data_IF_098916769809
#
_entry.id   IF_098916769809
#
_cell.length_a   1.000
_cell.length_b   1.000
_cell.length_c   1.000
_cell.angle_alpha   90.00
_cell.angle_beta   90.00
_cell.angle_gamma   90.00
#
_symmetry.space_group_name_H-M   'P 1'
#
loop_
_entity.id
_entity.type
_entity.pdbx_description
1 polymer ?
#
# COMPACT_ATOMS: atom_id res chain seq x y z
N UNK A 1 -15.55 -20.92 0.86
CA UNK A 1 -15.12 -20.41 0.21
C UNK A 1 -13.33 -20.99 0.08
N UNK A 2 -12.92 -21.50 -0.94
CA UNK A 2 -11.69 -22.37 -0.75
C UNK A 2 -10.51 -21.13 -0.99
N UNK A 3 -9.10 -21.44 -0.75
CA UNK A 3 -7.52 -20.40 -0.15
C UNK A 3 -7.98 -19.64 -1.55
N UNK A 4 -7.88 -20.51 -2.75
CA UNK A 4 -7.28 -19.37 -4.19
C UNK A 4 -9.09 -18.58 -4.54
N UNK A 5 -10.28 -19.01 -4.07
CA UNK A 5 -11.61 -18.45 -4.51
C UNK A 5 -11.48 -17.13 -3.73
N UNK A 6 -10.85 -17.08 -2.25
CA UNK A 6 -10.74 -15.91 -1.75
C UNK A 6 -9.61 -15.46 -2.44
N UNK A 7 -8.79 -14.99 -2.95
CA UNK A 7 -7.66 -14.95 -3.58
C UNK A 7 -8.08 -14.15 -4.63
N UNK A 8 -8.34 -14.74 -5.60
CA UNK A 8 -9.43 -14.52 -6.72
C UNK A 8 -10.21 -13.00 -6.52
N UNK A 9 -10.98 -13.53 -5.20
CA UNK A 9 -12.13 -12.76 -5.00
C UNK A 9 -11.33 -11.54 -4.31
N UNK A 10 -10.61 -11.30 -3.38
CA UNK A 10 -9.19 -9.70 -3.22
C UNK A 10 -9.25 -9.59 -4.62
N UNK A 11 -8.59 -9.85 -6.00
CA UNK A 11 -8.26 -9.35 -6.71
C UNK A 11 -9.52 -8.94 -7.45
N UNK A 12 -10.62 -10.03 -7.75
CA UNK A 12 -11.57 -8.80 -8.45
C UNK A 12 -12.38 -8.11 -8.14
N UNK A 13 -12.49 -7.62 -6.57
CA UNK A 13 -12.83 -6.22 -6.40
C UNK A 13 -11.97 -5.59 -6.11
N UNK A 14 -10.26 -5.94 -6.02
CA UNK A 14 -9.16 -4.64 -6.48
C UNK A 14 -9.26 -4.03 -7.94
N UNK A 15 -9.23 -4.93 -8.74
CA UNK A 15 -9.51 -4.27 -10.04
C UNK A 15 -10.87 -4.21 -10.51
N UNK A 16 -11.68 -3.89 -9.42
CA UNK A 16 -12.90 -3.19 -9.64
C UNK A 16 -12.63 -1.29 -9.54
N UNK A 17 -11.68 -1.07 -8.78
CA UNK A 17 -11.35 0.13 -8.08
C UNK A 17 -11.01 0.90 -10.00
N UNK A 18 -11.23 2.14 -10.18
CA UNK A 18 -10.81 2.97 -11.52
C UNK A 18 -9.43 3.08 -11.46
N UNK A 19 -8.82 3.31 -10.27
CA UNK A 19 -7.46 4.21 -10.02
C UNK A 19 -6.62 2.91 -10.37
N UNK A 20 -6.92 1.28 -9.21
CA UNK A 20 -6.63 0.12 -9.70
C UNK A 20 -6.13 0.39 -11.47
N UNK A 21 -7.21 -0.03 -11.87
CA UNK A 21 -7.29 0.36 -13.40
C UNK A 21 -6.21 0.73 -14.10
N UNK A 22 -6.51 2.66 -14.04
CA UNK A 22 -5.45 2.89 -14.65
C UNK A 22 -3.97 3.38 -14.69
N UNK A 23 -3.95 2.86 -13.11
CA UNK A 23 -2.26 2.81 -12.78
C UNK A 23 -1.72 1.88 -13.03
N UNK A 24 -2.38 0.69 -13.61
CA UNK A 24 -1.41 -0.48 -14.15
C UNK A 24 -1.24 -0.96 -13.31
N UNK A 25 -1.51 -1.87 -12.47
CA UNK A 25 -1.48 -2.59 -10.91
C UNK A 25 -1.17 -4.29 -11.63
N UNK A 26 -0.24 -4.94 -11.45
CA UNK A 26 0.68 -5.84 -12.01
C UNK A 26 0.37 -7.09 -10.86
N UNK A 27 -0.14 -8.19 -11.57
CA UNK A 27 0.03 -9.67 -10.68
C UNK A 27 1.03 -10.37 -10.52
N UNK A 28 1.97 -10.88 -9.82
CA UNK A 28 2.73 -11.65 -9.79
C UNK A 28 2.75 -12.68 -8.46
N UNK A 29 3.30 -13.95 -8.36
CA UNK A 29 3.23 -15.00 -7.62
C UNK A 29 4.89 -15.29 -7.50
N UNK A 30 5.71 -14.87 -6.60
CA UNK A 30 6.91 -15.00 -5.96
C UNK A 30 6.92 -16.96 -5.13
N UNK A 31 7.48 -17.68 -5.82
CA UNK A 31 7.40 -18.92 -6.37
C UNK A 31 8.24 -19.53 -4.61
N UNK A 32 8.96 -18.25 -4.37
CA UNK A 32 10.52 -18.61 -3.28
C UNK A 32 10.29 -18.08 -2.24
N UNK A 33 8.90 -16.62 -2.42
CA UNK A 33 8.39 -16.18 -0.66
C UNK A 33 7.02 -16.50 -0.93
N UNK A 34 6.88 -17.21 -1.43
CA UNK A 34 5.74 -17.76 -1.27
C UNK A 34 4.51 -16.80 -0.73
N UNK A 35 4.34 -16.16 -1.53
CA UNK A 35 3.23 -14.96 -1.60
C UNK A 35 2.53 -15.06 -3.04
N UNK A 36 1.53 -14.27 -2.97
CA UNK A 36 1.18 -13.47 -4.10
C UNK A 36 0.81 -11.53 -3.63
N UNK A 37 1.23 -11.51 -4.69
CA UNK A 37 1.30 -10.12 -4.79
C UNK A 37 0.96 -9.16 -5.92
N UNK A 38 0.35 -8.05 -5.68
CA UNK A 38 -0.01 -6.91 -6.76
C UNK A 38 0.66 -5.59 -6.54
N UNK A 39 1.26 -5.11 -7.56
CA UNK A 39 2.24 -3.78 -7.32
C UNK A 39 1.85 -3.16 -8.57
N UNK A 40 1.95 -1.64 -7.99
CA UNK A 40 2.27 -0.16 -9.13
C UNK A 40 3.31 0.75 -8.75
N UNK A 41 4.23 1.61 -9.23
CA UNK A 41 4.84 2.53 -9.35
C UNK A 41 4.16 3.48 -9.82
N UNK A 42 3.79 4.71 -9.05
CA UNK A 42 3.38 5.59 -8.97
C UNK A 42 4.82 6.78 -9.25
N UNK A 43 5.01 7.64 -10.36
CA UNK A 43 5.92 8.42 -10.20
C UNK A 43 5.29 9.48 -10.34
N UNK A 44 5.88 10.80 -9.64
CA UNK A 44 5.50 12.61 -9.36
C UNK A 44 6.12 13.29 -10.04
N UNK A 45 5.43 14.38 -10.85
CA UNK A 45 6.20 15.23 -11.49
C UNK A 45 7.46 15.62 -10.77
N UNK A 46 7.72 15.64 -9.39
CA UNK A 46 8.29 15.95 -8.74
C UNK A 46 10.03 15.10 -8.31
N UNK A 47 9.63 13.37 -9.30
CA UNK A 47 10.41 13.23 -8.97
C UNK A 47 9.97 11.46 -8.29
N UNK A 48 9.34 11.95 -7.30
CA UNK A 48 8.98 11.01 -6.16
C UNK A 48 8.44 10.01 -6.85
N UNK A 49 8.86 9.18 -6.08
CA UNK A 49 8.86 7.54 -6.61
C UNK A 49 7.88 7.04 -5.47
N UNK A 50 6.85 6.17 -5.49
CA UNK A 50 5.65 5.40 -4.61
C UNK A 50 5.65 4.33 -5.41
N UNK A 51 5.91 2.94 -4.64
CA UNK A 51 5.49 1.82 -5.13
C UNK A 51 4.29 1.35 -4.08
N UNK A 52 3.27 0.83 -4.19
CA UNK A 52 1.82 0.39 -3.37
C UNK A 52 1.93 -1.04 -4.07
N UNK A 53 1.88 -1.99 -3.19
CA UNK A 53 2.01 -3.23 -3.20
C UNK A 53 0.82 -4.11 -2.13
N UNK A 54 0.26 -4.89 -2.80
CA UNK A 54 -0.71 -6.03 -1.83
C UNK A 54 -0.15 -6.85 -1.79
N UNK A 55 0.12 -7.51 -0.83
CA UNK A 55 0.72 -9.01 -0.69
C UNK A 55 -0.49 -9.95 0.33
N UNK A 56 -0.04 -11.22 -0.59
CA UNK A 56 -1.21 -12.26 0.51
C UNK A 56 -0.25 -13.32 0.89
N UNK A 57 0.13 -13.50 1.89
CA UNK A 57 1.41 -15.13 2.06
C UNK A 57 0.38 -16.06 2.38
N UNK A 58 1.58 -17.01 2.07
CA UNK A 58 0.64 -18.74 2.14
C UNK A 58 0.59 -19.15 3.33
N UNK A 59 0.88 -18.46 4.54
CA UNK A 59 1.17 -19.00 5.66
C UNK A 59 -0.13 -18.31 6.80
N UNK A 60 0.01 -17.07 6.26
CA UNK A 60 -1.67 -16.22 6.31
C UNK A 60 -2.24 -15.71 5.59
N UNK A 61 -2.84 -17.20 4.61
CA UNK A 61 -4.13 -16.40 3.31
C UNK A 61 -5.22 -15.52 3.44
N UNK A 62 -5.27 -15.59 5.02
CA UNK A 62 -6.62 -14.69 5.10
C UNK A 62 -6.19 -13.22 5.64
N UNK A 63 -4.83 -13.13 5.81
CA UNK A 63 -4.65 -11.81 5.58
C UNK A 63 -3.75 -10.76 4.26
N UNK A 64 -4.11 -9.78 4.04
CA UNK A 64 -3.64 -8.58 2.91
C UNK A 64 -2.47 -8.07 3.87
N UNK A 65 -1.49 -7.91 3.37
CA UNK A 65 -0.30 -6.53 3.77
C UNK A 65 -0.76 -5.55 2.59
N UNK A 66 -1.04 -4.46 3.22
CA UNK A 66 -0.73 -2.97 2.22
C UNK A 66 0.68 -2.39 2.51
N UNK A 67 1.49 -2.69 1.49
CA UNK A 67 2.86 -2.28 1.62
C UNK A 67 3.06 -0.77 0.91
N UNK A 68 3.40 0.33 1.65
CA UNK A 68 3.57 1.50 0.52
C UNK A 68 4.67 2.11 0.81
N UNK A 69 5.73 1.94 -0.29
CA UNK A 69 7.25 2.16 -0.13
C UNK A 69 7.26 3.47 -0.76
N UNK A 70 8.32 4.58 -0.03
CA UNK A 70 8.84 5.76 -0.48
C UNK A 70 9.95 5.65 -0.68
N UNK A 71 10.51 5.75 -1.89
CA UNK A 71 11.76 5.28 -2.60
C UNK A 71 12.72 6.56 -2.47
N UNK A 72 12.49 8.00 -2.63
CA UNK A 72 12.80 9.21 -2.61
C UNK A 72 13.01 9.68 -1.03
N UNK A 73 13.81 9.68 -0.55
CA UNK A 73 14.02 10.70 0.49
C UNK A 73 13.30 11.51 1.20
N UNK A 74 12.05 10.92 2.07
CA UNK A 74 10.73 11.53 2.60
C UNK A 74 10.96 11.52 4.10
N UNK A 75 10.63 12.59 4.58
CA UNK A 75 11.23 12.97 6.04
C UNK A 75 9.94 11.68 7.05
N UNK A 76 11.06 10.58 7.40
CA UNK A 76 10.19 9.67 8.66
C UNK A 76 9.57 10.38 9.49
N UNK A 77 9.91 11.37 9.91
CA UNK A 77 9.03 11.97 11.04
C UNK A 77 7.64 12.66 10.37
N UNK A 78 7.89 13.54 9.14
CA UNK A 78 6.55 13.49 8.50
C UNK A 78 5.91 12.35 7.94
N UNK A 79 6.51 11.10 7.56
CA UNK A 79 5.86 9.64 7.34
C UNK A 79 5.08 9.15 8.52
N UNK A 80 5.53 9.70 9.89
CA UNK A 80 4.92 9.13 11.26
C UNK A 80 3.61 9.81 11.61
N UNK A 81 3.51 11.10 10.92
CA UNK A 81 2.40 11.67 11.65
C UNK A 81 0.89 11.51 10.48
N UNK A 82 2.08 11.16 9.07
CA UNK A 82 0.66 10.68 8.23
C UNK A 82 0.04 9.28 8.82
N UNK A 83 0.87 8.59 9.06
CA UNK A 83 0.61 7.28 9.47
C UNK A 83 0.07 7.06 10.88
N UNK A 84 -0.06 7.72 11.61
CA UNK A 84 -0.99 8.06 13.08
C UNK A 84 -2.00 8.80 13.01
N UNK A 85 -2.04 9.68 11.86
CA UNK A 85 -3.40 10.16 11.34
C UNK A 85 -4.32 8.95 10.41
N UNK A 86 -4.27 8.54 10.17
CA UNK A 86 -4.61 7.64 9.50
C UNK A 86 -4.64 5.99 10.06
N UNK A 87 -3.72 6.04 10.88
CA UNK A 87 -4.05 4.55 12.01
C UNK A 87 -5.73 5.28 12.67
N UNK A 88 -5.99 6.27 13.30
CA UNK A 88 -6.96 6.70 14.10
C UNK A 88 -7.88 6.71 13.04
N UNK A 89 -7.83 7.33 11.86
CA UNK A 89 -9.21 7.53 11.14
C UNK A 89 -9.70 5.86 10.36
N UNK A 90 -8.81 5.00 10.28
CA UNK A 90 -9.44 3.88 9.52
C UNK A 90 -9.25 3.00 11.26
N UNK A 91 -8.85 3.28 12.32
CA UNK A 91 -8.69 2.34 13.22
C UNK A 91 -7.78 1.24 13.16
N UNK A 92 -6.93 1.17 12.61
CA UNK A 92 -5.85 -0.09 11.82
C UNK A 92 -4.82 0.44 12.32
N UNK A 93 -3.70 -0.60 12.57
CA UNK A 93 -2.07 -0.30 12.98
C UNK A 93 -1.60 0.13 11.50
N UNK A 94 -0.65 1.14 11.50
CA UNK A 94 0.57 1.51 10.58
C UNK A 94 1.54 1.22 10.87
N UNK A 95 2.43 0.46 10.42
CA UNK A 95 4.39 0.26 10.70
C UNK A 95 4.89 1.07 9.96
N UNK A 96 5.68 1.66 10.67
CA UNK A 96 6.59 2.65 9.59
C UNK A 96 7.77 1.79 9.89
N UNK A 97 8.48 1.58 8.68
CA UNK A 97 9.98 0.59 8.31
C UNK A 97 11.05 1.83 7.62
N UNK A 98 11.75 2.41 8.43
CA UNK A 98 12.99 2.91 7.65
C UNK A 98 14.08 2.19 7.29
N UNK A 99 14.54 1.91 6.18
CA UNK A 99 15.16 1.15 5.06
C UNK A 99 16.15 1.88 4.22
N UNK A 100 17.43 1.58 4.05
CA UNK A 100 18.51 2.26 3.02
C UNK A 100 18.18 3.37 2.33
N UNK A 101 16.81 2.59 1.35
CA UNK A 101 17.11 3.29 0.00
C UNK A 101 14.92 3.67 0.26
N UNK A 102 14.46 3.37 1.23
CA UNK A 102 12.90 3.66 1.39
C UNK A 102 12.25 3.63 2.87
N UNK A 103 11.35 4.44 2.85
CA UNK A 103 10.45 4.47 4.35
C UNK A 103 9.23 3.71 3.61
N UNK A 104 8.84 2.33 4.49
CA UNK A 104 7.84 1.93 4.16
C UNK A 104 6.55 2.21 5.42
N UNK A 105 5.54 2.33 4.54
CA UNK A 105 3.83 2.28 5.52
C UNK A 105 3.74 0.76 5.31
N UNK A 106 3.17 0.28 6.09
CA UNK A 106 2.80 -1.30 6.53
C UNK A 106 1.60 -1.03 7.13
N UNK A 107 0.39 -2.01 6.57
CA UNK A 107 -0.76 -2.45 7.55
C UNK A 107 -1.38 -3.85 7.18
N UNK A 108 -2.38 -4.55 8.07
CA UNK A 108 -2.74 -5.79 7.81
C UNK A 108 -4.30 -5.56 7.53
N UNK A 109 -4.89 -6.45 6.51
CA UNK A 109 -6.33 -6.35 6.50
C UNK A 109 -6.74 -7.39 6.34
N UNK A 110 -7.88 -8.28 6.52
CA UNK A 110 -8.64 -8.97 6.34
C UNK A 110 -8.41 -9.09 4.71
N UNK A 111 -8.48 -10.31 3.90
CA UNK A 111 -8.44 -10.82 2.65
C UNK A 111 -9.91 -10.10 2.34
N UNK A 112 -11.03 -10.43 2.68
CA UNK A 112 -12.12 -9.69 2.47
C UNK A 112 -12.85 -8.13 2.32
N UNK A 113 -11.80 -7.37 3.17
CA UNK A 113 -11.97 -6.48 3.16
C UNK A 113 -11.11 -5.58 1.52
N UNK A 114 -11.47 -5.70 0.75
CA UNK A 114 -10.48 -5.16 -0.32
C UNK A 114 -10.51 -3.71 -0.63
N UNK A 115 -12.09 -3.51 -0.08
CA UNK A 115 -12.64 -1.63 0.03
C UNK A 115 -11.95 -0.74 1.19
N UNK A 116 -11.54 -1.52 2.40
CA UNK A 116 -10.84 -0.83 3.38
C UNK A 116 -9.29 -0.42 3.07
N UNK A 117 -8.64 -1.27 2.40
CA UNK A 117 -7.45 -1.22 1.60
C UNK A 117 -7.41 -0.43 0.33
N UNK A 118 -8.46 -0.17 -0.64
CA UNK A 118 -7.96 0.99 -1.63
C UNK A 118 -8.58 1.69 -0.63
N UNK A 119 -9.18 2.58 -0.14
CA UNK A 119 -9.50 3.48 0.87
C UNK A 119 -8.52 4.24 2.00
N UNK A 120 -7.76 3.13 2.29
CA UNK A 120 -6.42 3.65 3.29
C UNK A 120 -5.40 3.47 2.10
N UNK A 121 -5.26 2.80 1.07
CA UNK A 121 -3.61 3.54 0.53
C UNK A 121 -4.44 5.02 -0.84
N UNK A 122 -5.51 4.74 -1.31
CA UNK A 122 -6.04 6.51 -1.40
C UNK A 122 -5.69 7.43 -0.61
N UNK A 123 -6.06 7.21 0.93
CA UNK A 123 -5.93 8.44 2.21
C UNK A 123 -4.58 8.86 2.41
N UNK A 124 -3.66 7.45 2.09
CA UNK A 124 -2.03 7.87 2.14
C UNK A 124 -1.74 8.76 1.13
N UNK A 125 -2.07 8.35 0.09
CA UNK A 125 -1.79 9.23 -1.55
C UNK A 125 -1.80 10.36 -0.97
N UNK A 126 -2.95 11.09 -0.76
CA UNK A 126 -3.99 12.28 -0.76
C UNK A 126 -2.99 12.65 0.27
N UNK A 127 -2.73 12.15 1.66
CA UNK A 127 -2.02 12.86 2.81
C UNK A 127 -0.64 13.56 2.25
N UNK A 128 -0.15 12.41 1.60
CA UNK A 128 1.56 12.37 1.52
C UNK A 128 1.26 13.25 0.41
N UNK A 129 0.84 13.52 -0.85
CA UNK A 129 0.29 14.58 -1.33
C UNK A 129 0.41 16.13 -0.65
N UNK A 130 -0.67 15.95 0.34
CA UNK A 130 -0.73 17.07 1.22
C UNK A 130 0.50 17.57 1.85
N UNK A 131 0.83 16.67 2.77
CA UNK A 131 1.94 16.71 3.86
C UNK A 131 3.22 16.66 3.34
N UNK A 132 3.65 15.93 1.91
CA UNK A 132 5.44 15.88 1.83
C UNK A 132 5.27 16.44 0.53
N UNK A 133 4.54 17.40 -0.08
CA UNK A 133 4.74 18.06 -1.53
C UNK A 133 4.82 19.46 -1.40
N UNK A 134 4.20 19.96 -0.34
CA UNK A 134 4.53 21.31 0.90
C UNK A 134 5.83 21.57 1.59
N UNK A 135 6.53 20.92 1.65
CA UNK A 135 8.15 20.81 1.76
C UNK A 135 9.14 20.55 0.97
N UNK A 136 8.71 21.31 -0.55
CA UNK A 136 10.22 21.35 -1.24
C UNK A 136 9.94 22.74 -1.78
N UNK A 137 9.92 23.44 -0.28
CA UNK A 137 10.70 25.28 -0.11
C UNK A 137 10.95 25.46 0.92
N UNK A 138 11.82 25.47 1.38
CA UNK A 138 13.40 26.48 2.06
C UNK A 138 14.44 25.83 1.94
#
# INVERSE_FOLDING_TARGET
>A
MNKIDRIENFYRKLYSDDFILTHGFERFRFEEQKMYACASTLKSRSGREITISFNIHDEEPDEAELVIQFLNKSSVTQLRKVGEELAERFHKDINIYEEPECISMVSYFDIEDAEGIILMFKAVLEEVNRSVLFTVNN
#
